data_IF_811428655965
#
_entry.id   IF_811428655965
#
_cell.length_a   1.000
_cell.length_b   1.000
_cell.length_c   1.000
_cell.angle_alpha   90.00
_cell.angle_beta   90.00
_cell.angle_gamma   90.00
#
_symmetry.space_group_name_H-M   'P 1'
#
loop_
_entity.id
_entity.type
_entity.pdbx_description
1 polymer ?
#
# COMPACT_ATOMS: atom_id res chain seq x y z
N UNK A 1 8.09 16.48 -0.88
CA UNK A 1 7.75 16.44 0.76
C UNK A 1 8.10 14.69 0.96
N UNK A 2 8.88 14.60 1.64
CA UNK A 2 9.40 12.84 1.77
C UNK A 2 8.23 12.09 2.70
N UNK A 3 7.46 11.40 1.47
CA UNK A 3 6.56 10.60 2.22
C UNK A 3 7.04 9.27 3.30
N UNK A 4 6.84 9.71 4.61
CA UNK A 4 7.01 8.56 5.81
C UNK A 4 5.80 7.64 5.43
N UNK A 5 6.38 6.41 5.19
CA UNK A 5 6.33 5.07 5.57
C UNK A 5 6.25 4.70 6.79
N UNK A 6 4.52 4.06 7.41
CA UNK A 6 4.29 3.62 8.44
C UNK A 6 3.62 2.43 8.61
N UNK A 7 4.39 1.36 9.58
CA UNK A 7 4.27 -0.01 9.64
C UNK A 7 3.03 -0.41 9.17
N UNK A 8 1.76 0.36 9.48
CA UNK A 8 0.26 0.44 9.12
C UNK A 8 -0.50 -0.62 10.11
N UNK A 9 -1.50 -1.33 9.98
CA UNK A 9 -2.39 -2.11 10.81
C UNK A 9 -2.52 -3.15 9.80
N UNK A 10 -2.95 -4.58 10.54
CA UNK A 10 -2.80 -5.87 9.68
C UNK A 10 -4.33 -5.29 9.17
N UNK A 11 -5.13 -5.17 10.15
CA UNK A 11 -6.90 -5.15 9.54
C UNK A 11 -7.49 -3.65 9.29
N UNK A 12 -8.75 -3.71 8.24
CA UNK A 12 -9.24 -4.46 7.95
C UNK A 12 -8.38 -4.84 6.65
N UNK A 13 -8.51 -6.20 6.28
CA UNK A 13 -8.19 -6.61 4.73
C UNK A 13 -8.25 -5.34 3.59
N UNK A 14 -7.29 -5.35 2.87
CA UNK A 14 -7.43 -4.21 1.72
C UNK A 14 -6.80 -2.93 1.63
N UNK A 15 -7.50 -2.32 1.37
CA UNK A 15 -6.83 -0.28 1.40
C UNK A 15 -7.95 0.26 2.18
N UNK A 16 -7.55 0.66 3.18
CA UNK A 16 -8.21 1.71 3.97
C UNK A 16 -7.54 3.11 4.10
N UNK A 17 -8.44 4.16 3.47
CA UNK A 17 -7.74 5.48 3.94
C UNK A 17 -8.65 6.00 5.33
N UNK A 18 -8.03 6.59 6.02
CA UNK A 18 -7.86 7.48 7.37
C UNK A 18 -8.12 8.86 6.93
N UNK A 19 -7.90 9.66 6.38
CA UNK A 19 -7.73 11.44 5.85
C UNK A 19 -6.41 11.81 5.99
N UNK A 20 -5.56 10.55 6.48
CA UNK A 20 -3.97 11.22 6.46
C UNK A 20 -3.10 10.33 5.56
N UNK A 21 -3.37 9.31 4.97
CA UNK A 21 -2.75 7.93 4.37
C UNK A 21 -3.94 7.09 4.38
N UNK A 22 -2.82 6.19 3.07
CA UNK A 22 -3.71 4.80 3.19
C UNK A 22 -3.60 3.77 3.81
N UNK A 23 -4.00 2.88 4.52
CA UNK A 23 -3.42 1.43 5.06
C UNK A 23 -3.41 0.40 4.15
N UNK A 24 -3.06 0.00 4.22
CA UNK A 24 -2.73 -1.19 3.17
C UNK A 24 -2.62 -3.16 3.86
N UNK A 25 -3.11 -3.98 4.16
CA UNK A 25 -3.21 -5.36 4.79
C UNK A 25 -3.51 -5.78 3.74
N UNK A 26 -2.87 -6.96 3.47
CA UNK A 26 -2.76 -8.25 2.33
C UNK A 26 -2.54 -9.08 3.09
N UNK A 27 -3.09 -10.54 3.74
CA UNK A 27 -2.63 -11.73 3.78
C UNK A 27 -2.32 -12.48 2.50
N UNK A 28 -1.26 -13.17 3.12
CA UNK A 28 -1.00 -14.51 2.30
C UNK A 28 -0.13 -15.53 2.91
N UNK A 29 -0.86 -16.63 2.94
CA UNK A 29 -0.08 -18.27 3.05
C UNK A 29 1.00 -18.50 2.68
N UNK A 30 1.67 -18.18 1.69
CA UNK A 30 2.87 -18.59 0.92
C UNK A 30 3.56 -17.49 0.25
N UNK A 31 3.10 -16.51 0.15
CA UNK A 31 4.23 -15.55 -0.53
C UNK A 31 5.54 -15.30 0.40
N UNK A 32 6.78 -14.86 0.01
CA UNK A 32 7.78 -14.93 0.13
C UNK A 32 8.62 -13.48 0.65
N UNK A 33 7.44 -12.67 -0.12
CA UNK A 33 7.72 -11.39 -0.35
C UNK A 33 6.54 -10.80 -0.99
N UNK A 34 5.99 -9.69 -0.29
CA UNK A 34 5.25 -8.43 -0.76
C UNK A 34 5.46 -7.53 -1.30
N UNK A 35 5.35 -6.52 -2.27
CA UNK A 35 5.22 -5.45 -3.11
C UNK A 35 4.23 -4.41 -3.51
N UNK A 36 4.10 -2.98 -2.52
CA UNK A 36 3.12 -2.16 -2.88
C UNK A 36 3.81 -1.08 -4.29
N UNK A 37 3.27 -1.63 -5.29
CA UNK A 37 3.29 -0.28 -6.76
C UNK A 37 2.21 0.36 -6.71
N UNK A 38 2.21 1.73 -6.66
CA UNK A 38 1.57 3.68 -6.80
C UNK A 38 1.48 3.31 -8.10
N UNK A 39 0.54 3.87 -8.93
CA UNK A 39 0.49 4.35 -10.13
C UNK A 39 -0.13 5.84 -10.62
N UNK A 40 0.42 6.34 -11.34
CA UNK A 40 -0.58 7.51 -11.56
C UNK A 40 -1.74 7.25 -11.69
N UNK A 41 -3.17 8.08 -11.60
CA UNK A 41 -4.45 8.24 -11.51
C UNK A 41 -5.13 7.24 -13.55
N UNK A 42 -3.92 7.56 -14.25
CA UNK A 42 -4.23 7.23 -15.39
C UNK A 42 -4.01 5.48 -15.20
N UNK A 43 -3.22 4.97 -14.57
CA UNK A 43 -2.40 3.37 -14.33
C UNK A 43 -1.54 3.42 -15.23
N UNK A 44 -1.15 3.82 -15.97
CA UNK A 44 0.21 4.26 -17.09
C UNK A 44 1.50 3.89 -16.61
N UNK A 45 1.58 4.60 -15.47
CA UNK A 45 3.13 4.69 -15.30
C UNK A 45 3.43 4.36 -13.31
N UNK A 46 4.03 3.69 -12.99
CA UNK A 46 4.48 3.22 -12.05
C UNK A 46 5.28 4.59 -11.52
N UNK A 47 4.72 4.84 -10.40
CA UNK A 47 5.50 5.79 -9.61
C UNK A 47 6.52 5.78 -8.64
N UNK A 48 6.25 4.53 -8.02
CA UNK A 48 6.71 3.81 -6.69
C UNK A 48 6.58 2.30 -6.17
N UNK A 49 7.82 1.65 -6.06
CA UNK A 49 7.50 0.11 -4.98
C UNK A 49 8.48 -0.01 -4.31
#
# INVERSE_FOLDING_TARGET
MASFLEPGQPYPLGSSWDGRGANFALFSAHAEKVELCVFDRAGQRELER
#
